data_IF_950960423011
#
_entry.id   IF_950960423011
#
_cell.length_a   1.000
_cell.length_b   1.000
_cell.length_c   1.000
_cell.angle_alpha   90.00
_cell.angle_beta   90.00
_cell.angle_gamma   90.00
#
_symmetry.space_group_name_H-M   'P 1'
#
loop_
_entity.id
_entity.type
_entity.pdbx_description
1 polymer ?
#
# COMPACT_ATOMS: atom_id res chain seq x y z
N UNK A 1 -10.44 -18.05 -18.48
CA UNK A 1 -9.40 -16.98 -18.30
C UNK A 1 -8.57 -17.44 -17.00
N UNK A 2 -7.61 -17.40 -16.12
CA UNK A 2 -7.00 -18.22 -15.45
C UNK A 2 -6.61 -17.34 -13.91
N UNK A 3 -6.84 -15.95 -14.36
CA UNK A 3 -6.47 -14.61 -13.40
C UNK A 3 -5.41 -14.36 -13.26
N UNK A 4 -4.17 -14.85 -14.38
CA UNK A 4 -3.13 -14.56 -14.53
C UNK A 4 -3.25 -13.62 -16.01
N UNK A 5 -2.72 -12.34 -15.90
CA UNK A 5 -2.42 -11.51 -17.04
C UNK A 5 -1.11 -11.14 -17.14
N UNK A 6 -0.59 -11.66 -18.34
CA UNK A 6 0.65 -11.16 -18.92
C UNK A 6 0.81 -10.14 -19.45
N UNK A 7 1.86 -8.92 -19.20
CA UNK A 7 1.59 -7.51 -19.23
C UNK A 7 2.78 -7.45 -20.37
N UNK A 8 2.12 -6.86 -21.68
CA UNK A 8 2.53 -7.05 -23.29
C UNK A 8 3.93 -6.40 -22.83
N UNK A 9 3.75 -4.62 -22.13
CA UNK A 9 4.80 -3.83 -22.95
C UNK A 9 5.42 -3.80 -21.47
N UNK A 10 5.04 -4.84 -19.70
CA UNK A 10 6.07 -4.42 -19.20
C UNK A 10 6.62 -3.19 -18.60
N UNK A 11 5.57 -2.71 -17.85
CA UNK A 11 5.84 -1.44 -16.95
C UNK A 11 6.94 -1.83 -15.82
N UNK A 12 7.63 -0.57 -16.25
CA UNK A 12 8.56 -0.46 -14.81
C UNK A 12 8.22 0.11 -13.70
N UNK A 13 8.66 -0.60 -12.45
CA UNK A 13 8.83 0.12 -10.97
C UNK A 13 10.06 0.62 -10.84
N UNK A 14 9.82 2.21 -10.92
CA UNK A 14 10.77 2.82 -10.88
C UNK A 14 11.34 3.26 -9.78
N UNK A 15 10.39 3.60 -9.25
CA UNK A 15 10.64 4.04 -7.72
C UNK A 15 9.91 3.13 -6.20
N UNK A 16 10.39 3.38 -5.04
CA UNK A 16 9.86 3.37 -3.72
C UNK A 16 9.90 4.11 -2.78
N UNK A 17 9.55 4.31 -1.57
CA UNK A 17 9.00 5.20 -0.92
C UNK A 17 8.23 4.77 0.42
N UNK A 18 9.37 4.65 1.48
CA UNK A 18 8.79 4.33 2.48
C UNK A 18 8.90 4.93 4.25
N UNK A 19 7.60 5.76 4.55
CA UNK A 19 8.11 6.64 5.84
C UNK A 19 7.47 5.66 7.09
N UNK A 20 7.38 5.55 8.31
CA UNK A 20 7.60 4.49 8.98
C UNK A 20 7.52 5.27 10.29
N UNK A 21 6.58 4.80 11.08
CA UNK A 21 6.34 5.12 12.86
C UNK A 21 7.60 5.02 13.21
N UNK A 22 7.88 5.45 14.99
CA UNK A 22 8.72 4.90 15.85
C UNK A 22 8.98 3.55 16.07
N UNK A 23 7.93 2.24 16.03
CA UNK A 23 8.05 1.32 16.51
C UNK A 23 8.61 0.41 15.30
N UNK A 24 8.41 1.37 13.85
CA UNK A 24 8.56 -0.24 12.85
C UNK A 24 10.51 0.09 12.45
N UNK A 25 10.52 1.45 12.96
CA UNK A 25 12.06 2.21 13.06
C UNK A 25 12.67 1.32 13.68
N UNK A 26 12.40 0.88 14.80
CA UNK A 26 12.95 0.18 15.96
C UNK A 26 13.17 -1.50 15.13
N UNK A 27 12.30 -1.85 14.20
CA UNK A 27 12.67 -2.88 13.44
C UNK A 27 13.65 -3.15 12.58
N UNK A 28 13.86 -4.65 12.48
CA UNK A 28 15.36 -4.90 11.60
C UNK A 28 15.69 -4.33 10.06
N UNK A 29 14.24 -3.65 9.52
CA UNK A 29 13.85 -2.89 8.23
C UNK A 29 14.46 -1.49 8.62
N UNK A 30 14.64 -0.75 9.69
CA UNK A 30 14.34 0.27 10.27
C UNK A 30 15.29 1.22 9.65
N UNK A 31 16.43 0.82 9.45
CA UNK A 31 17.35 1.35 8.62
C UNK A 31 17.05 1.63 6.57
N UNK A 32 16.60 1.02 6.33
CA UNK A 32 15.73 0.69 5.23
C UNK A 32 14.56 1.66 4.68
N UNK A 33 13.92 2.63 5.78
CA UNK A 33 12.75 3.68 5.37
C UNK A 33 13.83 5.13 4.99
N UNK A 34 13.27 5.60 4.50
CA UNK A 34 13.20 6.72 3.71
C UNK A 34 13.19 8.36 5.07
N UNK A 35 12.20 7.63 5.96
CA UNK A 35 12.05 8.19 7.20
C UNK A 35 11.75 7.62 7.92
N UNK A 36 11.90 8.19 9.67
CA UNK A 36 11.17 7.28 10.97
C UNK A 36 10.69 8.47 11.51
N UNK A 37 9.94 8.51 12.13
CA UNK A 37 8.71 9.57 12.43
C UNK A 37 8.43 8.75 13.97
N UNK A 38 9.36 10.03 14.53
CA UNK A 38 9.28 9.13 16.24
C UNK A 38 7.78 10.01 17.31
N UNK A 39 7.69 11.04 16.64
CA UNK A 39 5.98 10.81 16.99
C UNK A 39 4.74 10.25 16.31
N UNK A 40 4.17 9.66 17.52
CA UNK A 40 2.75 9.70 16.37
C UNK A 40 1.46 9.97 16.20
N UNK A 41 1.76 11.31 16.57
CA UNK A 41 0.81 12.08 15.69
C UNK A 41 1.60 13.09 14.59
N UNK A 42 3.18 12.70 14.33
CA UNK A 42 3.49 13.41 12.68
C UNK A 42 3.52 15.32 13.25
N UNK A 43 3.20 15.63 14.32
CA UNK A 43 3.01 16.56 14.95
C UNK A 43 1.57 17.73 14.19
N UNK A 44 0.52 16.47 14.00
CA UNK A 44 -0.53 16.87 13.58
C UNK A 44 -1.51 16.74 15.04
N UNK A 45 -2.85 17.26 14.73
CA UNK A 45 -4.19 17.08 15.85
C UNK A 45 -5.12 15.95 16.41
N UNK A 46 -4.44 14.79 15.08
CA UNK A 46 -5.37 13.58 15.57
C UNK A 46 -4.50 12.35 14.62
N UNK A 47 -4.57 11.41 14.81
CA UNK A 47 -3.95 10.24 14.28
C UNK A 47 -4.49 10.25 12.93
N UNK A 48 -5.87 10.16 12.32
CA UNK A 48 -6.00 10.55 11.14
C UNK A 48 -5.43 11.38 10.45
N UNK A 49 -5.14 12.55 10.78
CA UNK A 49 -4.31 13.54 10.27
C UNK A 49 -2.96 13.25 9.90
N UNK A 50 -2.67 12.66 11.42
CA UNK A 50 -1.29 11.92 11.01
C UNK A 50 -0.89 10.86 9.99
N UNK A 51 -2.09 10.16 9.56
CA UNK A 51 -1.96 9.04 8.58
C UNK A 51 -1.91 9.34 7.61
N UNK A 52 -2.84 10.62 7.20
CA UNK A 52 -2.72 11.69 5.97
C UNK A 52 -1.54 12.09 5.73
N UNK A 53 -0.67 12.41 6.77
CA UNK A 53 0.63 13.26 6.53
C UNK A 53 1.71 12.22 6.36
N UNK A 54 1.47 11.12 6.54
CA UNK A 54 2.41 9.60 6.44
C UNK A 54 2.17 9.53 5.34
N UNK A 55 1.06 9.43 4.22
CA UNK A 55 0.21 8.78 2.99
C UNK A 55 0.85 10.09 1.83
N UNK A 56 0.82 11.17 2.55
CA UNK A 56 1.28 12.53 1.70
C UNK A 56 2.80 12.39 1.49
N UNK A 57 3.77 12.27 2.50
CA UNK A 57 4.98 12.18 2.57
C UNK A 57 5.95 11.25 1.84
N UNK A 58 5.31 9.79 2.02
CA UNK A 58 5.69 8.55 1.16
C UNK A 58 5.15 9.19 -0.22
N UNK A 59 4.08 9.39 -0.88
CA UNK A 59 3.55 9.84 -1.66
C UNK A 59 4.47 10.79 -2.16
N UNK A 60 4.76 11.87 -1.69
CA UNK A 60 5.99 12.96 -2.23
C UNK A 60 7.04 12.87 -2.64
N UNK A 61 7.42 12.07 -1.47
CA UNK A 61 9.42 11.63 -1.99
C UNK A 61 9.36 10.80 -2.95
N UNK A 62 8.39 9.53 -3.24
CA UNK A 62 8.48 8.82 -3.89
C UNK A 62 8.78 9.18 -5.68
N UNK A 63 7.19 10.46 -5.51
CA UNK A 63 7.72 11.47 -6.83
C UNK A 63 9.07 11.85 -7.05
N UNK A 64 9.46 12.51 -5.66
CA UNK A 64 10.40 13.51 -5.87
C UNK A 64 12.04 12.71 -5.93
N UNK A 65 11.97 11.67 -5.71
CA UNK A 65 12.99 10.31 -5.79
C UNK A 65 13.06 10.42 -7.29
N UNK A 66 12.06 9.83 -7.76
CA UNK A 66 12.12 9.80 -9.28
C UNK A 66 12.34 11.22 -9.90
N UNK A 67 12.54 12.32 -9.64
CA UNK A 67 13.07 13.42 -10.45
C UNK A 67 11.37 14.15 -10.94
N UNK A 68 10.61 13.66 -10.85
CA UNK A 68 9.19 14.20 -11.41
C UNK A 68 8.56 15.39 -10.11
N UNK A 69 7.44 15.85 -10.94
CA UNK A 69 6.76 16.45 -10.29
C UNK A 69 5.11 16.06 -9.97
N UNK A 70 4.34 16.62 -9.25
CA UNK A 70 2.87 15.69 -8.98
C UNK A 70 2.04 15.97 -10.10
N UNK A 71 2.51 16.86 -11.27
CA UNK A 71 1.67 17.16 -12.65
C UNK A 71 2.31 16.28 -13.33
N UNK A 72 3.23 15.25 -13.50
CA UNK A 72 3.65 14.46 -14.15
C UNK A 72 3.26 13.08 -14.40
N UNK A 73 2.17 12.78 -12.78
CA UNK A 73 1.83 12.08 -12.35
C UNK A 73 0.44 11.99 -12.87
N UNK A 74 0.21 10.79 -13.82
CA UNK A 74 -1.20 10.72 -14.63
C UNK A 74 -2.35 9.90 -13.63
N UNK A 75 -2.39 9.12 -12.50
CA UNK A 75 -2.52 8.58 -11.92
C UNK A 75 -2.51 8.13 -10.58
N UNK A 76 -2.95 8.63 -9.37
CA UNK A 76 -2.60 7.47 -7.90
C UNK A 76 -3.77 6.74 -7.83
N UNK A 77 -3.05 5.24 -7.29
CA UNK A 77 -3.96 4.59 -6.54
C UNK A 77 -3.77 4.11 -5.28
N UNK A 78 -4.78 4.01 -4.26
CA UNK A 78 -4.16 3.33 -3.12
C UNK A 78 -5.39 4.09 -1.87
N UNK A 79 -4.97 3.68 -0.88
CA UNK A 79 -5.89 3.56 0.16
C UNK A 79 -5.36 3.53 1.22
N UNK A 80 -6.14 3.73 2.45
CA UNK A 80 -5.79 3.17 3.94
C UNK A 80 -6.82 1.80 4.48
N UNK A 81 -6.79 2.16 6.03
CA UNK A 81 -7.63 1.07 6.38
C UNK A 81 -8.94 1.76 7.46
N UNK A 82 -8.66 2.95 6.98
CA UNK A 82 -9.92 3.87 7.57
C UNK A 82 -11.42 3.58 6.47
N UNK A 83 -12.44 3.81 7.02
CA UNK A 83 -13.73 3.53 6.51
C UNK A 83 -14.05 5.01 5.40
N UNK A 84 -14.45 4.21 4.18
CA UNK A 84 -13.93 5.05 2.93
C UNK A 84 -12.65 5.81 2.60
N UNK A 85 -11.83 5.12 3.19
CA UNK A 85 -10.53 5.70 2.71
C UNK A 85 -9.90 7.53 2.99
N UNK A 86 -10.41 7.85 3.96
CA UNK A 86 -10.17 8.71 4.36
C UNK A 86 -9.18 9.45 4.21
N UNK A 87 -8.12 9.12 4.66
CA UNK A 87 -6.75 9.85 4.92
C UNK A 87 -5.96 9.41 3.71
N UNK A 88 -6.31 8.86 2.77
CA UNK A 88 -5.70 8.75 0.86
C UNK A 88 -6.38 9.51 0.61
N UNK A 89 -7.65 10.02 1.10
CA UNK A 89 -8.27 10.80 -0.18
C UNK A 89 -7.92 11.99 0.00
N UNK A 90 -7.52 12.36 1.28
CA UNK A 90 -7.47 13.84 2.12
C UNK A 90 -5.67 14.32 1.51
N UNK A 91 -4.94 13.12 1.40
CA UNK A 91 -3.76 13.23 1.10
C UNK A 91 -3.67 13.63 -0.46
N UNK A 92 -4.91 12.63 -1.20
CA UNK A 92 -5.14 13.09 -3.10
C UNK A 92 -5.52 14.23 -3.27
N UNK A 93 -6.47 14.67 -2.40
CA UNK A 93 -6.79 16.44 -2.26
C UNK A 93 -4.94 16.85 -2.26
N UNK A 94 -4.40 17.09 -1.56
CA UNK A 94 -3.51 17.88 -1.24
C UNK A 94 -2.39 17.63 -2.45
N UNK A 95 -2.05 16.89 -2.96
CA UNK A 95 -1.47 16.01 -3.65
C UNK A 95 -1.92 16.63 -5.61
N UNK A 96 -2.94 16.99 -5.62
CA UNK A 96 -3.59 17.19 -6.48
C UNK A 96 -3.80 16.31 -8.01
N UNK A 97 -3.36 15.06 -7.53
CA UNK A 97 -3.01 13.86 -8.79
C UNK A 97 -3.94 13.19 -8.91
N UNK A 98 -4.90 13.07 -10.29
CA UNK A 98 -6.08 12.05 -10.90
C UNK A 98 -6.22 10.82 -9.53
N UNK A 99 -7.05 10.62 -8.85
CA UNK A 99 -6.91 9.92 -7.81
C UNK A 99 -8.36 8.61 -7.67
N UNK A 100 -7.43 7.16 -7.97
CA UNK A 100 -8.43 6.19 -7.38
C UNK A 100 -8.40 5.19 -6.34
N UNK A 101 -9.31 5.56 -5.36
CA UNK A 101 -9.48 5.29 -3.82
C UNK A 101 -9.95 3.49 -4.02
N UNK A 102 -9.09 3.00 -3.39
CA UNK A 102 -8.83 1.30 -3.04
C UNK A 102 -9.12 0.92 -1.55
N UNK A 103 -10.25 -0.07 -1.59
CA UNK A 103 -10.63 -0.23 -0.42
C UNK A 103 -10.29 -2.20 0.03
N UNK A 104 -9.60 -1.97 0.13
CA UNK A 104 -8.89 -3.27 0.09
C UNK A 104 -7.70 -4.14 1.39
N UNK A 105 -7.84 -3.26 2.18
CA UNK A 105 -7.47 -3.08 3.86
C UNK A 105 -5.90 -3.40 3.46
N UNK A 106 -5.66 -4.72 3.83
CA UNK A 106 -4.32 -5.49 3.89
C UNK A 106 -3.49 -5.80 2.67
N UNK A 107 -4.38 -5.35 0.91
CA UNK A 107 -4.43 -6.07 -0.35
C UNK A 107 -4.56 -4.67 -0.79
N UNK A 108 -4.52 -3.56 -0.19
CA UNK A 108 -4.52 -2.21 -0.85
C UNK A 108 -3.12 -1.83 -1.53
N UNK A 109 -2.41 -2.25 -1.48
CA UNK A 109 -0.95 -1.99 -2.02
C UNK A 109 -0.56 -2.91 -3.02
N UNK A 110 -0.81 -4.00 -3.23
CA UNK A 110 -0.97 -5.11 -4.37
C UNK A 110 -1.91 -5.08 -5.24
N UNK A 111 -3.08 -4.54 -4.87
CA UNK A 111 -4.37 -3.84 -5.41
C UNK A 111 -3.50 -2.64 -6.38
N UNK A 112 -3.41 -2.02 -5.69
CA UNK A 112 -3.06 -0.80 -6.29
C UNK A 112 -1.76 -1.02 -7.29
N UNK A 113 -0.96 -1.75 -7.60
CA UNK A 113 0.22 -1.93 -8.01
C UNK A 113 -0.04 -3.03 -9.29
N UNK A 114 -1.24 -3.65 -8.76
CA UNK A 114 -1.84 -4.57 -10.02
C UNK A 114 -2.75 -3.24 -11.08
N UNK A 115 -3.56 -2.68 -10.44
CA UNK A 115 -4.32 -1.91 -11.48
C UNK A 115 -3.69 -1.06 -11.99
N UNK A 116 -2.47 -0.36 -11.37
CA UNK A 116 -1.32 0.33 -11.84
C UNK A 116 -0.65 -0.21 -13.11
N UNK A 117 -0.16 -1.17 -12.65
CA UNK A 117 0.66 -2.06 -13.89
C UNK A 117 -0.31 -2.02 -15.26
N UNK A 118 -1.67 -3.01 -15.30
CA UNK A 118 -2.58 -2.65 -16.19
C UNK A 118 -2.85 -1.49 -16.98
N UNK A 119 -3.22 -0.37 -15.96
CA UNK A 119 -3.05 0.88 -16.79
C UNK A 119 -2.04 1.48 -17.83
N UNK A 120 -1.10 1.22 -16.87
CA UNK A 120 0.12 1.79 -18.10
C UNK A 120 0.34 0.51 -19.06
N UNK A 121 0.33 -0.48 -18.93
CA UNK A 121 0.47 -1.65 -20.05
C UNK A 121 -0.65 -1.27 -21.33
N UNK A 122 -1.62 -1.28 -21.03
CA UNK A 122 -2.47 -0.93 -21.80
C UNK A 122 -2.36 0.40 -22.51
N UNK A 123 -1.18 1.61 -21.79
CA UNK A 123 -1.10 2.61 -22.66
C UNK A 123 -1.92 4.19 -22.17
N UNK A 124 -3.41 3.47 -21.04
CA UNK A 124 -4.07 4.71 -20.64
C UNK A 124 -3.55 5.87 -19.64
N UNK A 125 -2.25 4.98 -19.20
CA UNK A 125 -1.42 6.20 -18.67
C UNK A 125 0.02 5.81 -18.87
N UNK A 126 0.82 7.00 -18.82
CA UNK A 126 2.21 6.75 -18.65
C UNK A 126 2.77 6.82 -17.19
N UNK A 127 2.28 7.39 -16.52
CA UNK A 127 3.07 7.10 -14.73
C UNK A 127 1.80 6.93 -14.04
N UNK A 128 1.93 6.17 -12.91
CA UNK A 128 0.79 5.65 -12.01
C UNK A 128 1.57 5.41 -11.11
N UNK A 129 1.38 6.14 -9.77
CA UNK A 129 1.64 6.25 -8.27
C UNK A 129 0.70 5.14 -7.60
N UNK A 130 1.23 4.35 -7.13
CA UNK A 130 0.32 3.58 -5.80
C UNK A 130 0.80 3.71 -4.59
N UNK A 131 0.15 3.85 -3.57
CA UNK A 131 0.79 4.05 -2.45
C UNK A 131 -0.71 3.37 -1.44
N UNK A 132 -0.22 2.51 -0.45
CA UNK A 132 -0.54 2.55 0.71
C UNK A 132 -0.54 2.78 2.20
N UNK A 133 -1.16 3.32 3.35
CA UNK A 133 -0.91 3.55 4.36
C UNK A 133 -1.90 3.23 5.17
N UNK A 134 -1.44 3.09 6.65
CA UNK A 134 -1.89 2.83 8.02
C UNK A 134 -1.19 3.85 9.25
N UNK A 135 -2.46 3.39 10.12
CA UNK A 135 -1.33 4.55 11.41
C UNK A 135 -2.88 2.91 12.29
N UNK A 136 -1.43 3.10 13.83
CA UNK A 136 -1.89 1.55 14.70
C UNK A 136 -3.18 1.87 15.30
N UNK A 137 -3.38 3.79 15.84
CA UNK A 137 -3.71 4.31 16.72
C UNK A 137 -5.28 4.07 16.08
N UNK A 138 -6.05 4.91 14.95
CA UNK A 138 -6.75 4.89 13.84
C UNK A 138 -7.17 3.45 13.54
N UNK A 139 -6.64 2.83 13.52
CA UNK A 139 -6.80 1.09 12.63
C UNK A 139 -7.59 0.84 14.01
N UNK A 140 -6.91 0.70 15.33
CA UNK A 140 -7.10 -0.05 16.10
C UNK A 140 -8.68 0.37 16.67
N UNK A 141 -8.86 1.79 17.07
CA UNK A 141 -9.98 2.14 17.00
C UNK A 141 -11.33 1.99 16.67
N UNK A 142 -11.24 1.96 14.66
CA UNK A 142 -11.59 1.38 13.75
C UNK A 142 -12.03 0.25 14.12
N UNK A 143 -11.48 -0.33 14.41
CA UNK A 143 -11.79 -2.27 14.39
C UNK A 143 -11.45 -2.99 15.05
N UNK A 144 -11.40 -2.59 16.58
CA UNK A 144 -10.74 -2.94 17.77
C UNK A 144 -11.94 -2.50 18.67
N UNK A 145 -13.34 -2.06 18.45
CA UNK A 145 -14.32 -1.46 19.29
C UNK A 145 -15.15 -2.27 20.53
N UNK A 146 -15.10 -2.36 21.37
CA UNK A 146 -15.13 -0.67 22.17
C UNK A 146 -14.05 -0.68 22.94
N UNK A 147 -12.83 0.19 22.14
CA UNK A 147 -11.57 0.65 22.70
C UNK A 147 -12.05 0.98 24.07
N UNK A 148 -12.66 0.97 24.82
CA UNK A 148 -13.14 1.92 25.97
C UNK A 148 -13.10 0.87 27.03
N UNK A 149 -12.95 -0.16 26.51
CA UNK A 149 -13.11 -1.47 28.07
C UNK A 149 -11.56 -2.40 27.77
N UNK A 150 -10.30 -1.47 26.99
CA UNK A 150 -9.39 -1.48 26.78
C UNK A 150 -9.18 -3.08 26.59
N UNK A 151 -7.70 -3.69 25.56
CA UNK A 151 -7.92 -4.70 25.14
C UNK A 151 -6.66 -4.92 25.60
N UNK A 152 -6.51 -6.14 26.64
CA UNK A 152 -4.61 -6.44 27.08
C UNK A 152 -4.49 -7.65 25.74
N UNK A 153 -3.80 -7.39 25.03
CA UNK A 153 -2.99 -7.79 23.86
C UNK A 153 -2.09 -9.08 24.45
N UNK A 154 -2.51 -10.26 23.97
CA UNK A 154 -1.37 -11.51 23.90
C UNK A 154 0.13 -11.00 23.63
N UNK A 155 0.91 -11.51 24.24
CA UNK A 155 2.21 -11.47 23.49
C UNK A 155 2.31 -12.04 22.34
N UNK A 156 1.17 -13.04 21.25
CA UNK A 156 1.23 -13.12 19.99
C UNK A 156 0.48 -12.38 19.25
N UNK A 157 0.12 -11.42 19.62
CA UNK A 157 -0.92 -10.02 18.85
C UNK A 157 -0.42 -9.37 17.96
N UNK A 158 -0.42 -9.69 16.58
CA UNK A 158 0.03 -8.61 15.79
C UNK A 158 -0.61 -7.46 15.48
N UNK A 159 0.64 -6.58 15.51
CA UNK A 159 -0.04 -5.00 15.26
C UNK A 159 -0.17 -4.22 14.14
N UNK A 160 -0.98 -3.60 14.11
CA UNK A 160 -1.16 -2.75 12.82
C UNK A 160 -0.14 -2.07 12.41
N UNK A 161 1.03 -1.96 11.53
CA UNK A 161 1.62 -0.49 11.26
C UNK A 161 1.48 0.63 11.08
N UNK A 162 2.63 1.55 11.41
CA UNK A 162 2.23 2.83 11.19
C UNK A 162 3.04 3.16 10.13
N UNK A 163 2.98 3.53 9.22
CA UNK A 163 3.36 3.92 8.13
C UNK A 163 2.57 4.00 7.41
N UNK A 164 3.45 4.97 5.87
CA UNK A 164 2.77 4.25 4.34
C UNK A 164 4.38 4.21 3.24
N UNK A 165 3.73 3.36 2.51
CA UNK A 165 4.47 3.30 1.48
C UNK A 165 3.72 3.51 -0.21
N UNK A 166 4.63 4.20 -0.98
CA UNK A 166 4.99 4.34 -2.09
C UNK A 166 5.28 4.09 -3.23
N UNK A 167 4.89 3.48 -4.38
CA UNK A 167 5.88 3.31 -5.62
C UNK A 167 5.51 3.59 -6.82
N UNK A 168 6.28 3.61 -7.62
CA UNK A 168 5.77 4.36 -9.08
C UNK A 168 6.23 4.13 -10.32
N UNK A 169 4.93 3.22 -11.01
CA UNK A 169 5.07 2.94 -12.26
C UNK A 169 5.09 3.21 -13.49
N UNK A 170 6.20 2.97 -14.39
CA UNK A 170 5.75 4.00 -15.27
C UNK A 170 6.29 3.38 -16.84
N UNK A 171 5.77 3.78 -18.25
CA UNK A 171 6.25 3.29 -19.46
C UNK A 171 7.68 4.40 -19.74
N UNK A 172 7.82 5.31 -19.40
CA UNK A 172 8.80 6.82 -19.84
C UNK A 172 10.14 5.69 -19.35
N UNK A 173 11.09 5.75 -20.37
CA UNK A 173 12.16 4.70 -20.57
C UNK A 173 13.28 5.93 -20.07
N UNK A 174 12.91 6.98 -19.92
CA UNK A 174 14.00 8.02 -19.13
C UNK A 174 14.08 7.98 -17.80
N UNK A 175 12.86 7.42 -16.77
CA UNK A 175 13.28 7.21 -15.34
C UNK A 175 13.70 5.71 -15.03
N UNK A 176 15.29 5.70 -14.10
CA UNK A 176 15.63 4.36 -13.95
C UNK A 176 14.66 3.53 -13.11
N UNK A 177 14.89 2.43 -13.68
CA UNK A 177 13.99 1.28 -13.17
C UNK A 177 14.76 0.27 -12.43
N UNK A 178 13.73 -0.38 -11.21
CA UNK A 178 14.15 -1.13 -9.89
C UNK A 178 13.93 -2.52 -10.68
N UNK A 179 13.22 -2.53 -11.68
CA UNK A 179 12.19 -3.86 -11.60
C UNK A 179 10.65 -3.47 -13.60
N UNK A 180 10.96 -4.78 -13.36
CA UNK A 180 9.67 -4.95 -14.41
C UNK A 180 8.20 -5.37 -14.20
N UNK A 181 7.25 -5.40 -14.52
CA UNK A 181 5.69 -5.93 -14.10
C UNK A 181 5.68 -6.88 -15.56
N UNK A 182 5.54 -8.06 -15.45
CA UNK A 182 6.07 -9.16 -16.41
C UNK A 182 4.12 -9.37 -16.25
N UNK A 183 3.45 -10.20 -15.03
CA UNK A 183 2.06 -10.73 -15.14
C UNK A 183 1.55 -9.32 -13.88
N UNK A 184 0.31 -9.96 -13.78
CA UNK A 184 -0.53 -9.64 -12.86
C UNK A 184 -1.42 -10.93 -12.65
N UNK A 185 -1.67 -11.57 -11.52
CA UNK A 185 -2.52 -12.56 -10.93
C UNK A 185 -3.19 -11.97 -9.92
N UNK A 186 -4.72 -11.60 -10.37
CA UNK A 186 -5.81 -11.60 -9.37
C UNK A 186 -6.03 -12.59 -8.51
N UNK A 187 -6.33 -11.93 -7.57
CA UNK A 187 -6.49 -13.07 -6.02
C UNK A 187 -7.99 -13.49 -6.63
N UNK A 188 -8.56 -14.16 -5.30
CA UNK A 188 -9.55 -14.50 -4.64
C UNK A 188 -9.61 -14.77 -3.44
N UNK A 189 -10.93 -14.39 -3.03
CA UNK A 189 -11.61 -14.06 -1.80
C UNK A 189 -11.50 -15.39 -1.21
N UNK A 190 -10.57 -16.19 -0.09
CA UNK A 190 -10.60 -17.65 0.27
C UNK A 190 -10.59 -16.55 2.27
N UNK A 191 -11.70 -17.57 2.37
CA UNK A 191 -12.26 -17.74 3.95
C UNK A 191 -12.06 -19.07 4.81
N UNK A 192 -11.00 -19.13 5.69
CA UNK A 192 -11.07 -20.54 6.33
C UNK A 192 -11.76 -20.53 7.34
N UNK A 193 -12.68 -19.29 8.02
CA UNK A 193 -13.24 -19.60 9.37
C UNK A 193 -12.58 -18.23 10.29
N UNK A 194 -11.28 -18.26 10.21
CA UNK A 194 -10.30 -17.30 10.76
C UNK A 194 -11.41 -16.26 11.76
N UNK A 195 -11.50 -16.11 12.85
CA UNK A 195 -12.39 -15.34 13.66
C UNK A 195 -11.59 -14.53 14.54
N UNK A 196 -10.07 -14.91 14.91
CA UNK A 196 -9.39 -14.23 15.75
C UNK A 196 -9.22 -12.87 15.19
N UNK A 197 -9.14 -11.42 15.20
CA UNK A 197 -8.74 -10.13 14.84
C UNK A 197 -7.21 -10.37 15.15
N UNK A 198 -6.81 -10.96 16.66
CA UNK A 198 -5.03 -11.10 16.27
C UNK A 198 -4.38 -11.48 15.80
N UNK A 199 -4.72 -12.28 14.77
CA UNK A 199 -4.23 -13.29 13.97
C UNK A 199 -4.63 -12.89 12.65
N UNK A 200 -4.32 -11.75 12.04
CA UNK A 200 -4.61 -11.47 10.83
C UNK A 200 -3.68 -12.05 9.81
N UNK A 201 -2.68 -12.66 10.05
CA UNK A 201 -1.75 -13.76 8.84
C UNK A 201 -2.33 -15.05 8.98
N UNK A 202 -2.95 -15.47 9.60
CA UNK A 202 -4.04 -16.74 9.60
C UNK A 202 -5.04 -16.79 8.71
N UNK A 203 -5.59 -15.52 8.63
CA UNK A 203 -6.80 -15.35 7.43
C UNK A 203 -6.19 -14.46 6.15
N UNK A 204 -4.66 -13.90 5.99
CA UNK A 204 -4.25 -13.78 4.78
C UNK A 204 -3.93 -15.02 4.13
N UNK A 205 -2.55 -15.72 5.18
CA UNK A 205 -2.31 -16.34 3.96
C UNK A 205 -2.75 -17.55 3.01
N UNK A 206 -4.09 -18.19 3.29
CA UNK A 206 -4.16 -18.91 2.59
C UNK A 206 -4.90 -18.16 1.14
N UNK A 207 -4.80 -16.74 1.23
CA UNK A 207 -5.26 -16.45 0.39
C UNK A 207 -4.01 -16.23 -0.64
N UNK A 208 -2.75 -15.88 -0.09
CA UNK A 208 -1.43 -15.39 -0.81
C UNK A 208 -0.99 -16.52 -1.35
N UNK A 209 -1.41 -17.97 -0.82
CA UNK A 209 -0.92 -19.35 -1.06
C UNK A 209 -1.79 -19.86 -2.40
N UNK A 210 -3.04 -19.34 -2.54
CA UNK A 210 -3.83 -19.76 -3.30
C UNK A 210 -3.24 -18.81 -4.57
N UNK A 211 -3.15 -17.14 -4.47
CA UNK A 211 -2.85 -16.59 -5.57
C UNK A 211 -1.10 -16.72 -6.31
N UNK A 212 0.04 -17.08 -5.18
CA UNK A 212 1.05 -17.67 -5.62
C UNK A 212 1.24 -18.47 -6.67
N UNK A 213 0.30 -19.49 -5.89
CA UNK A 213 0.51 -21.00 -6.73
C UNK A 213 -0.26 -20.79 -7.77
N UNK A 214 -1.23 -20.19 -8.28
CA UNK A 214 -1.86 -20.23 -9.82
C UNK A 214 -0.82 -19.27 -10.48
N UNK A 215 -0.23 -18.35 -9.99
CA UNK A 215 0.84 -17.74 -10.21
C UNK A 215 1.97 -18.80 -11.21
N UNK A 216 2.54 -19.48 -10.58
CA UNK A 216 3.41 -20.50 -10.71
C UNK A 216 2.94 -21.57 -11.63
N UNK A 217 1.81 -21.63 -11.41
CA UNK A 217 1.21 -22.98 -12.34
C UNK A 217 0.97 -22.78 -13.51
N UNK A 218 0.76 -21.28 -13.77
CA UNK A 218 0.26 -20.28 -14.97
C UNK A 218 1.57 -19.85 -15.82
N UNK A 219 2.80 -20.22 -15.15
CA UNK A 219 4.05 -19.36 -15.65
C UNK A 219 4.83 -20.65 -16.28
N UNK A 220 5.04 -21.87 -16.28
CA UNK A 220 5.43 -23.13 -16.30
C UNK A 220 6.59 -23.51 -15.11
N UNK A 221 6.24 -22.99 -14.07
CA UNK A 221 6.89 -23.34 -12.44
C UNK A 221 6.55 -24.34 -11.80
#
# INVERSE_FOLDING_TARGET
MQGTIELRRRPRLCMGAAIAGKKEGQGPLGQGYDQVIEDDLFGEESWEKAECRFFYTAADTCIRKAGLTHQQVDVMLGGDLLNQITSASMAARELKIPFLGLYGACSTMAESLCIGAMLVDAGHVRTALCAASSHFCSAERQYRFPLEYGNQRTPTAQWTVTGSGASLLSSDENIPAIARCTHVTLGRVTDLGIADANNMGAAMAPAAADTLTRLYRQNGG
#
